data_IF_698720500534
#
_entry.id   IF_698720500534
#
_cell.length_a   1.000
_cell.length_b   1.000
_cell.length_c   1.000
_cell.angle_alpha   90.00
_cell.angle_beta   90.00
_cell.angle_gamma   90.00
#
_symmetry.space_group_name_H-M   'P 1'
#
loop_
_entity.id
_entity.type
_entity.pdbx_description
1 polymer ?
#
# COMPACT_ATOMS: atom_id res chain seq x y z
N UNK A 1 -49.27 18.53 -20.10
CA UNK A 1 -49.80 18.60 -18.56
C UNK A 1 -48.44 18.22 -18.05
N UNK A 2 -48.03 19.29 -17.56
CA UNK A 2 -46.56 19.45 -16.68
C UNK A 2 -47.20 18.93 -15.33
N UNK A 3 -47.09 17.63 -14.84
CA UNK A 3 -47.07 17.07 -13.36
C UNK A 3 -46.30 17.96 -12.31
N UNK A 4 -46.97 19.19 -11.85
CA UNK A 4 -46.34 19.63 -10.47
C UNK A 4 -46.59 18.78 -9.48
N UNK A 5 -45.29 17.89 -9.21
CA UNK A 5 -44.92 17.09 -8.13
C UNK A 5 -44.41 17.80 -7.03
N UNK A 6 -45.93 17.70 -6.20
CA UNK A 6 -46.01 17.86 -4.49
C UNK A 6 -44.79 17.66 -3.69
N UNK A 7 -43.80 19.20 -3.74
CA UNK A 7 -42.90 18.73 -3.21
C UNK A 7 -42.73 18.05 -1.24
N UNK A 8 -43.49 17.28 -1.45
CA UNK A 8 -44.16 16.94 -0.48
C UNK A 8 -44.00 14.85 -0.27
N UNK A 9 -44.01 14.46 -1.09
CA UNK A 9 -43.26 12.87 -1.23
C UNK A 9 -41.69 12.92 -0.56
N UNK A 10 -41.76 12.37 0.31
CA UNK A 10 -40.63 12.22 0.78
C UNK A 10 -39.55 10.76 0.23
N UNK A 11 -40.48 10.11 -0.42
CA UNK A 11 -39.53 9.27 -1.51
C UNK A 11 -39.61 9.75 -2.74
N UNK A 12 -40.43 10.33 -3.01
CA UNK A 12 -39.55 11.24 -4.82
C UNK A 12 -38.17 12.09 -4.25
N UNK A 13 -38.54 12.86 -3.30
CA UNK A 13 -37.25 13.46 -2.51
C UNK A 13 -36.00 12.91 -2.11
N UNK A 14 -36.12 11.37 -2.01
CA UNK A 14 -34.78 10.51 -1.64
C UNK A 14 -34.38 9.86 -2.94
N UNK A 15 -35.12 9.40 -3.60
CA UNK A 15 -34.94 9.04 -5.03
C UNK A 15 -34.16 10.30 -6.50
N UNK A 16 -34.94 11.37 -6.34
CA UNK A 16 -34.27 12.76 -6.85
C UNK A 16 -32.97 12.94 -5.93
N UNK A 17 -32.29 12.82 -4.61
CA UNK A 17 -31.65 12.63 -3.85
C UNK A 17 -29.88 12.03 -4.29
N UNK A 18 -30.84 10.52 -4.35
CA UNK A 18 -29.74 8.94 -4.91
C UNK A 18 -29.50 9.38 -6.75
N UNK A 19 -30.06 10.19 -7.42
CA UNK A 19 -29.71 9.83 -8.46
C UNK A 19 -28.48 11.31 -8.72
N UNK A 20 -29.16 12.64 -8.28
CA UNK A 20 -27.89 13.77 -7.84
C UNK A 20 -26.56 13.15 -7.23
N UNK A 21 -26.56 12.21 -6.21
CA UNK A 21 -25.70 11.83 -5.82
C UNK A 21 -24.35 10.97 -6.78
N UNK A 22 -25.78 9.96 -8.01
CA UNK A 22 -25.39 9.68 -8.77
C UNK A 22 -24.58 9.58 -10.07
N UNK A 23 -24.78 11.54 -10.47
CA UNK A 23 -24.61 12.30 -11.39
C UNK A 23 -23.02 13.13 -11.05
N UNK A 24 -23.01 12.98 -9.27
CA UNK A 24 -21.70 13.58 -8.90
C UNK A 24 -20.71 12.61 -9.16
N UNK A 25 -21.04 11.63 -8.61
CA UNK A 25 -20.22 10.01 -8.85
C UNK A 25 -19.41 9.80 -10.33
N UNK A 26 -20.83 10.14 -11.35
CA UNK A 26 -20.24 9.92 -12.78
C UNK A 26 -19.50 11.17 -13.17
N UNK A 27 -19.62 12.58 -12.51
CA UNK A 27 -18.62 13.64 -13.37
C UNK A 27 -17.45 13.91 -12.43
N UNK A 28 -17.40 13.00 -11.41
CA UNK A 28 -15.97 13.33 -10.58
C UNK A 28 -15.44 11.63 -10.34
N UNK A 29 -14.70 11.16 -11.62
CA UNK A 29 -14.13 9.46 -11.69
C UNK A 29 -13.02 9.34 -10.79
N UNK A 30 -12.30 10.50 -9.88
CA UNK A 30 -11.20 10.48 -8.87
C UNK A 30 -11.47 10.54 -7.36
N UNK A 31 -13.25 10.89 -7.05
CA UNK A 31 -13.87 10.54 -6.11
C UNK A 31 -13.97 9.06 -5.71
N UNK A 32 -13.53 8.13 -4.45
CA UNK A 32 -14.04 7.13 -4.64
C UNK A 32 -14.96 6.49 -3.92
N UNK A 33 -15.68 5.31 -4.46
CA UNK A 33 -16.83 4.97 -4.20
C UNK A 33 -17.06 4.81 -2.59
N UNK A 34 -18.53 4.78 -2.04
CA UNK A 34 -18.42 4.95 -0.32
C UNK A 34 -18.16 3.35 -0.29
N UNK A 35 -17.78 2.86 1.12
CA UNK A 35 -17.22 1.46 1.47
C UNK A 35 -18.26 0.69 2.11
N UNK A 36 -19.09 1.47 2.34
CA UNK A 36 -20.43 0.28 3.24
C UNK A 36 -22.28 1.35 2.63
N UNK A 37 -22.85 0.38 2.32
CA UNK A 37 -24.22 0.64 2.01
C UNK A 37 -25.25 1.23 3.03
N UNK A 38 -24.84 1.10 4.16
CA UNK A 38 -25.64 1.82 4.91
C UNK A 38 -25.48 3.53 5.61
N UNK A 39 -23.90 3.54 5.41
CA UNK A 39 -23.64 4.94 5.72
C UNK A 39 -23.03 4.98 4.19
N UNK A 40 -22.88 6.49 3.59
CA UNK A 40 -22.26 6.72 2.78
C UNK A 40 -21.07 7.88 3.06
N UNK A 41 -20.71 6.32 3.39
CA UNK A 41 -19.09 6.67 4.29
C UNK A 41 -17.79 6.62 3.31
N UNK A 42 -17.04 7.82 2.81
CA UNK A 42 -15.99 8.21 2.15
C UNK A 42 -14.97 8.18 3.32
N UNK A 43 -14.17 6.84 3.57
CA UNK A 43 -13.60 6.67 4.61
C UNK A 43 -11.97 7.08 3.93
N UNK A 44 -11.30 8.42 4.20
CA UNK A 44 -10.43 8.95 3.81
C UNK A 44 -9.16 8.39 4.94
N UNK A 45 -7.86 7.85 4.29
CA UNK A 45 -7.48 7.58 6.12
C UNK A 45 -7.13 8.44 6.93
N UNK A 46 -6.41 9.96 5.89
CA UNK A 46 -5.62 10.96 6.84
C UNK A 46 -6.78 11.80 7.05
N UNK A 47 -6.66 12.86 7.90
CA UNK A 47 -7.29 14.11 8.22
C UNK A 47 -6.88 14.88 6.51
N UNK A 48 -5.61 14.72 6.26
CA UNK A 48 -5.04 15.79 5.12
C UNK A 48 -5.92 15.56 3.79
N UNK A 49 -6.13 13.96 3.89
CA UNK A 49 -7.22 13.84 2.69
C UNK A 49 -8.38 14.33 3.01
N UNK A 50 -9.14 14.80 3.83
CA UNK A 50 -10.30 15.15 4.07
C UNK A 50 -10.40 16.66 3.84
N UNK A 51 -9.49 17.20 4.55
CA UNK A 51 -9.05 18.50 4.18
C UNK A 51 -9.15 18.57 2.37
N UNK A 52 -8.36 18.00 1.46
CA UNK A 52 -7.93 17.88 0.44
C UNK A 52 -9.49 17.75 -0.34
N UNK A 53 -10.11 16.90 -0.11
CA UNK A 53 -11.38 16.67 -0.47
C UNK A 53 -12.33 17.69 -0.12
N UNK A 54 -12.15 18.41 1.12
CA UNK A 54 -13.28 19.66 1.41
C UNK A 54 -12.97 20.55 0.48
N UNK A 55 -11.49 21.26 0.41
CA UNK A 55 -11.24 22.37 -0.41
C UNK A 55 -11.66 21.75 -1.93
N UNK A 56 -11.03 20.55 -2.34
CA UNK A 56 -11.79 20.71 -4.24
C UNK A 56 -13.08 20.92 -4.20
N UNK A 57 -14.30 20.41 -3.39
CA UNK A 57 -15.44 20.87 -3.27
C UNK A 57 -16.31 21.77 -2.28
N UNK A 58 -15.20 22.71 -2.29
CA UNK A 58 -15.92 24.15 -1.19
C UNK A 58 -16.85 23.55 -0.09
N UNK A 59 -16.68 22.48 0.83
CA UNK A 59 -17.05 22.03 1.92
C UNK A 59 -16.41 22.68 3.29
N UNK A 60 -16.90 23.06 4.51
CA UNK A 60 -16.15 22.89 5.45
C UNK A 60 -15.78 21.17 6.32
N UNK A 61 -14.53 21.63 6.75
CA UNK A 61 -14.19 20.89 7.59
C UNK A 61 -14.18 20.80 9.09
N UNK A 62 -14.83 19.87 9.60
CA UNK A 62 -15.34 19.47 11.38
C UNK A 62 -14.17 18.41 11.64
N UNK A 63 -13.45 19.17 13.36
CA UNK A 63 -13.01 17.85 14.00
C UNK A 63 -13.69 17.69 14.58
N UNK A 64 -13.72 16.44 15.60
CA UNK A 64 -14.10 15.63 16.15
C UNK A 64 -13.08 16.04 17.82
N UNK A 65 -13.63 15.37 19.04
CA UNK A 65 -13.05 15.76 20.07
C UNK A 65 -11.85 14.72 19.96
N UNK A 66 -11.32 14.06 19.13
CA UNK A 66 -10.35 12.71 19.06
C UNK A 66 -9.67 13.80 17.93
N UNK A 67 -9.55 14.77 17.49
CA UNK A 67 -8.82 15.57 16.41
C UNK A 67 -9.39 14.20 15.09
N UNK A 68 -10.12 13.97 14.78
CA UNK A 68 -10.40 13.42 13.68
C UNK A 68 -11.14 14.36 12.53
N UNK A 69 -10.58 14.51 11.19
CA UNK A 69 -11.28 15.52 10.32
C UNK A 69 -12.56 15.10 9.66
N UNK A 70 -13.65 15.22 9.39
CA UNK A 70 -14.90 15.06 8.66
C UNK A 70 -15.27 16.38 7.74
N UNK A 71 -16.32 15.91 6.93
CA UNK A 71 -17.01 16.89 5.97
C UNK A 71 -17.83 16.39 5.32
N UNK A 72 -18.69 16.93 5.45
CA UNK A 72 -20.10 16.48 4.74
C UNK A 72 -20.99 17.54 3.17
N UNK A 73 -21.36 16.36 2.28
CA UNK A 73 -21.45 16.64 1.23
C UNK A 73 -22.92 16.39 1.02
N UNK A 74 -23.69 16.98 0.74
CA UNK A 74 -25.25 16.70 1.02
C UNK A 74 -26.06 16.67 -0.45
N UNK A 75 -26.80 15.67 -0.44
CA UNK A 75 -27.67 15.66 -1.62
C UNK A 75 -29.19 15.23 -1.28
N UNK A 76 -29.93 16.70 -0.83
CA UNK A 76 -31.30 16.55 -0.07
C UNK A 76 -30.96 15.69 0.98
N UNK A 77 -32.04 14.87 1.45
CA UNK A 77 -31.47 13.72 2.98
C UNK A 77 -30.07 12.77 2.95
N UNK A 78 -29.42 12.58 1.64
CA UNK A 78 -28.46 11.61 1.47
C UNK A 78 -27.46 12.41 2.16
N UNK A 79 -26.58 12.30 3.04
CA UNK A 79 -25.40 12.83 3.21
C UNK A 79 -24.30 11.70 2.61
N UNK A 80 -23.27 12.26 2.07
CA UNK A 80 -21.99 11.59 1.54
C UNK A 80 -20.61 12.25 2.40
N UNK A 81 -20.73 11.52 3.84
CA UNK A 81 -19.76 11.84 4.91
C UNK A 81 -18.02 11.35 4.79
N UNK A 82 -17.58 12.15 4.32
CA UNK A 82 -15.96 11.64 4.37
C UNK A 82 -15.09 11.82 6.06
N UNK A 83 -14.47 11.52 6.04
CA UNK A 83 -14.21 10.72 7.42
C UNK A 83 -12.24 10.65 7.32
N UNK A 84 -11.57 11.36 8.29
CA UNK A 84 -10.06 10.59 8.33
C UNK A 84 -9.36 10.83 9.78
N UNK A 85 -8.66 10.04 10.15
CA UNK A 85 -7.89 10.03 10.97
C UNK A 85 -6.81 10.68 10.98
N UNK A 86 -6.91 11.44 12.65
CA UNK A 86 -5.45 11.98 12.72
C UNK A 86 -4.19 11.09 12.83
N UNK A 87 -4.54 9.97 13.37
CA UNK A 87 -3.05 8.72 13.19
C UNK A 87 -4.54 7.77 12.73
N UNK A 88 -4.05 7.27 11.49
CA UNK A 88 -5.06 6.34 11.14
C UNK A 88 -3.92 4.57 11.16
N UNK A 89 -2.27 4.90 11.80
CA UNK A 89 -1.68 3.43 12.23
C UNK A 89 -2.04 3.24 13.34
N UNK A 90 -2.11 4.52 14.42
CA UNK A 90 -2.64 3.84 15.65
C UNK A 90 -4.04 3.41 15.66
N UNK A 91 -4.84 4.01 15.34
CA UNK A 91 -6.56 3.48 15.10
C UNK A 91 -6.63 2.11 14.74
N UNK A 92 -5.89 1.78 13.76
CA UNK A 92 -5.33 0.58 12.85
C UNK A 92 -4.95 -0.43 13.77
N UNK A 93 -4.11 -0.33 14.60
CA UNK A 93 -3.31 -1.06 15.48
C UNK A 93 -4.44 -1.14 16.73
N UNK A 94 -5.05 -0.10 17.32
CA UNK A 94 -6.00 -0.47 18.48
C UNK A 94 -6.93 -1.28 17.95
N UNK A 95 -7.43 -1.05 16.75
CA UNK A 95 -8.34 -2.18 15.94
C UNK A 95 -8.28 -3.11 15.93
N UNK A 96 -6.66 -3.79 15.28
CA UNK A 96 -6.31 -5.00 15.61
C UNK A 96 -5.94 -5.59 16.36
N UNK A 97 -5.52 -4.63 18.06
CA UNK A 97 -5.43 -5.38 19.24
C UNK A 97 -6.94 -5.67 19.68
N UNK A 98 -8.03 -4.68 19.18
CA UNK A 98 -9.38 -5.36 19.69
C UNK A 98 -10.01 -6.68 19.69
N UNK A 99 -9.60 -6.47 17.92
CA UNK A 99 -10.25 -7.80 17.22
C UNK A 99 -9.63 -9.05 17.51
N UNK A 100 -8.28 -8.91 18.14
CA UNK A 100 -7.71 -9.91 18.72
C UNK A 100 -7.98 -10.17 19.85
N UNK A 101 -8.40 -9.19 20.94
CA UNK A 101 -8.79 -9.77 21.92
C UNK A 101 -9.80 -10.13 22.39
N UNK A 102 -11.53 -9.88 21.42
CA UNK A 102 -12.45 -10.73 21.24
C UNK A 102 -12.21 -11.87 20.26
N UNK A 103 -11.71 -12.26 19.36
CA UNK A 103 -11.21 -13.93 18.60
C UNK A 103 -10.45 -14.52 20.27
N UNK A 104 -9.81 -14.33 20.76
CA UNK A 104 -9.49 -14.87 22.37
C UNK A 104 -10.35 -14.98 23.13
N UNK A 105 -11.28 -14.17 23.60
CA UNK A 105 -11.89 -14.53 24.27
C UNK A 105 -13.15 -15.18 23.44
N UNK A 106 -13.77 -15.49 22.53
CA UNK A 106 -14.24 -16.58 21.80
C UNK A 106 -13.65 -17.72 21.90
N UNK A 107 -12.63 -17.94 21.88
CA UNK A 107 -11.72 -19.08 21.93
C UNK A 107 -11.69 -19.87 23.33
N UNK A 108 -12.01 -19.01 24.17
CA UNK A 108 -11.11 -19.27 25.85
C UNK A 108 -9.76 -19.36 25.87
N UNK A 109 -9.31 -18.27 24.87
CA UNK A 109 -7.79 -18.25 24.82
C UNK A 109 -7.83 -16.75 25.99
N UNK A 110 -6.14 -17.02 26.40
CA UNK A 110 -5.74 -15.47 27.17
C UNK A 110 -4.81 -14.65 26.52
N UNK A 111 -4.98 -13.56 25.97
CA UNK A 111 -4.06 -12.75 25.59
C UNK A 111 -3.26 -12.38 26.50
N UNK A 112 -1.75 -13.25 26.77
CA UNK A 112 -1.22 -12.85 27.59
C UNK A 112 0.25 -11.85 26.56
N UNK A 113 0.40 -10.77 26.95
CA UNK A 113 1.47 -9.59 26.58
C UNK A 113 3.04 -10.74 26.61
N UNK A 114 3.39 -11.03 25.35
CA UNK A 114 4.02 -11.64 24.94
C UNK A 114 5.99 -11.32 26.53
N UNK A 115 5.88 -12.40 27.16
CA UNK A 115 7.37 -12.04 28.06
C UNK A 115 8.47 -11.62 26.92
N UNK A 116 8.49 -10.27 26.42
CA UNK A 116 9.34 -9.95 25.98
C UNK A 116 10.94 -10.05 26.62
N UNK A 117 11.20 -11.25 26.90
CA UNK A 117 13.00 -11.12 27.80
C UNK A 117 13.43 -9.54 27.49
N UNK A 118 14.19 -9.55 28.78
CA UNK A 118 15.13 -8.25 28.42
C UNK A 118 16.31 -8.87 27.24
N UNK A 119 16.58 -9.23 26.97
CA UNK A 119 17.68 -9.83 25.99
C UNK A 119 16.96 -9.76 24.36
N UNK A 120 15.49 -9.74 24.50
CA UNK A 120 14.37 -9.19 23.75
C UNK A 120 14.61 -7.75 22.79
N UNK A 121 13.96 -7.09 24.07
CA UNK A 121 14.09 -5.60 24.34
C UNK A 121 15.72 -5.02 23.89
N UNK A 122 16.74 -5.91 24.37
CA UNK A 122 18.29 -5.56 24.35
C UNK A 122 18.80 -5.37 22.91
N UNK A 123 17.94 -6.31 22.23
CA UNK A 123 18.32 -6.56 21.16
C UNK A 123 17.62 -5.62 19.56
N UNK A 124 16.43 -5.47 20.29
CA UNK A 124 16.19 -4.18 19.36
C UNK A 124 16.53 -3.03 19.53
N UNK A 125 17.00 -2.94 20.87
CA UNK A 125 17.77 -1.29 21.10
C UNK A 125 18.91 -1.59 20.15
N UNK A 126 19.61 -2.23 19.97
CA UNK A 126 20.95 -2.80 19.50
C UNK A 126 20.63 -2.51 18.10
N UNK A 127 19.91 -3.12 17.80
CA UNK A 127 19.10 -3.14 16.14
C UNK A 127 18.84 -1.59 16.26
N UNK A 128 18.06 -0.88 16.61
CA UNK A 128 17.29 0.18 16.58
C UNK A 128 18.75 1.27 16.45
N UNK A 129 19.65 1.36 17.14
CA UNK A 129 21.25 1.92 16.98
C UNK A 129 21.84 1.34 16.06
N UNK A 130 22.01 0.65 15.57
CA UNK A 130 22.29 0.20 14.22
C UNK A 130 21.73 0.61 12.86
N UNK A 131 20.90 0.54 13.07
CA UNK A 131 20.15 1.18 11.74
C UNK A 131 19.84 3.03 11.55
N UNK A 132 20.12 3.55 12.91
CA UNK A 132 20.37 4.76 13.00
C UNK A 132 21.33 5.17 12.86
N UNK A 133 22.89 4.43 12.91
CA UNK A 133 24.59 4.56 12.72
C UNK A 133 23.91 4.12 10.80
N UNK A 134 23.77 3.43 10.69
CA UNK A 134 23.77 3.32 9.04
C UNK A 134 23.47 4.21 8.33
N UNK A 135 21.87 5.01 8.93
CA UNK A 135 21.12 6.06 8.42
C UNK A 135 22.12 7.20 8.41
N UNK A 136 22.54 7.31 9.89
CA UNK A 136 23.49 8.65 9.46
C UNK A 136 24.85 8.68 8.66
N UNK A 137 24.89 7.11 8.93
CA UNK A 137 26.66 7.11 7.99
C UNK A 137 25.95 7.33 6.45
N UNK A 138 24.93 6.56 5.94
CA UNK A 138 24.06 7.08 4.45
C UNK A 138 24.00 8.18 4.43
N UNK A 139 23.52 9.02 5.12
CA UNK A 139 23.38 10.90 5.44
C UNK A 139 24.63 11.16 5.07
N UNK A 140 25.55 10.92 6.03
CA UNK A 140 27.04 11.59 5.93
C UNK A 140 27.73 11.51 4.64
N UNK A 141 27.59 9.80 4.18
CA UNK A 141 27.66 9.77 2.73
C UNK A 141 27.92 10.57 1.59
N UNK A 142 28.80 10.82 1.18
CA UNK A 142 28.87 12.45 -0.21
C UNK A 142 27.43 11.67 -1.30
N UNK A 143 26.94 12.54 -1.46
CA UNK A 143 25.90 12.35 -2.31
C UNK A 143 26.03 11.75 -3.45
N UNK A 144 25.55 10.34 -3.27
CA UNK A 144 26.00 10.19 -5.17
C UNK A 144 26.28 11.10 -6.06
N UNK A 145 26.82 10.94 -7.09
CA UNK A 145 27.09 11.92 -7.78
C UNK A 145 25.52 11.82 -8.79
N UNK A 146 25.40 13.47 -9.02
CA UNK A 146 24.02 13.24 -9.95
C UNK A 146 24.10 12.52 -10.80
N UNK A 147 22.69 11.90 -11.23
CA UNK A 147 22.38 10.77 -11.98
C UNK A 147 23.25 11.25 -13.34
N UNK A 148 24.04 11.12 -14.00
CA UNK A 148 23.98 10.67 -15.95
C UNK A 148 22.95 10.62 -16.07
N UNK A 149 22.47 11.77 -16.97
CA UNK A 149 20.86 11.73 -17.93
C UNK A 149 21.64 10.14 -18.84
N UNK A 150 20.45 9.16 -18.82
CA UNK A 150 20.78 8.15 -19.29
C UNK A 150 20.20 8.21 -20.51
N UNK A 151 20.64 7.88 -21.92
CA UNK A 151 20.22 8.09 -23.23
C UNK A 151 18.90 6.58 -23.57
N UNK A 152 17.57 7.77 -23.56
CA UNK A 152 16.42 6.63 -23.72
C UNK A 152 16.51 5.95 -24.89
N UNK A 153 17.61 5.90 -26.18
CA UNK A 153 17.61 5.01 -26.94
C UNK A 153 18.69 4.13 -26.59
N UNK A 154 18.94 3.45 -25.13
CA UNK A 154 19.75 2.75 -24.53
C UNK A 154 19.06 1.51 -24.28
N UNK A 155 19.74 0.68 -24.17
CA UNK A 155 19.32 -1.45 -24.34
C UNK A 155 18.75 -1.35 -22.96
N UNK A 156 19.66 -0.71 -21.79
CA UNK A 156 18.87 -0.77 -20.44
C UNK A 156 17.21 0.10 -21.03
N UNK A 157 17.17 1.03 -21.41
CA UNK A 157 16.13 2.27 -21.35
C UNK A 157 15.08 1.69 -22.38
N UNK A 158 15.28 0.93 -23.36
CA UNK A 158 14.15 -0.25 -24.34
C UNK A 158 13.42 -1.29 -23.04
N UNK A 159 14.46 -2.11 -22.32
CA UNK A 159 14.27 -3.04 -21.81
C UNK A 159 13.42 -2.77 -20.38
N UNK A 160 13.12 -1.31 -20.18
CA UNK A 160 12.69 -0.58 -19.14
C UNK A 160 11.31 -0.76 -19.45
N UNK A 161 11.11 -0.26 -20.70
CA UNK A 161 10.17 0.23 -21.64
C UNK A 161 9.14 -1.00 -21.63
N UNK A 162 10.01 -2.37 -22.11
CA UNK A 162 9.15 -3.22 -22.52
C UNK A 162 8.46 -4.07 -20.73
N UNK A 163 9.44 -3.79 -20.41
CA UNK A 163 8.68 -4.69 -18.96
C UNK A 163 7.78 -3.74 -18.42
N UNK A 164 7.63 -2.22 -18.54
CA UNK A 164 6.66 -1.43 -17.66
C UNK A 164 5.69 -1.60 -18.77
N UNK A 165 5.49 -1.98 -20.12
CA UNK A 165 4.90 -1.91 -20.47
C UNK A 165 3.54 -3.85 -20.76
N UNK A 166 4.59 -4.72 -20.60
CA UNK A 166 4.12 -5.65 -20.52
C UNK A 166 3.59 -6.21 -19.01
N UNK A 167 4.08 -5.37 -17.58
CA UNK A 167 4.10 -5.75 -16.27
C UNK A 167 4.00 -4.83 -15.71
N UNK A 168 3.11 -3.51 -15.71
CA UNK A 168 2.72 -2.32 -15.38
C UNK A 168 2.20 -2.13 -13.77
N UNK A 169 1.94 -3.28 -13.48
CA UNK A 169 1.46 -3.34 -11.67
C UNK A 169 2.37 -4.12 -11.18
N UNK A 170 2.91 -4.97 -11.45
CA UNK A 170 4.35 -6.22 -10.88
C UNK A 170 5.59 -6.02 -10.94
N UNK A 171 6.09 -4.95 -11.72
CA UNK A 171 7.52 -4.57 -11.57
C UNK A 171 7.67 -3.08 -11.40
N UNK A 172 8.58 -2.34 -10.91
CA UNK A 172 9.03 -1.03 -11.50
C UNK A 172 10.30 -1.20 -11.97
N UNK A 173 10.87 -0.42 -12.58
CA UNK A 173 12.56 -0.01 -13.39
C UNK A 173 13.44 1.01 -12.81
N UNK A 174 14.27 0.52 -12.87
CA UNK A 174 15.29 2.38 -12.21
C UNK A 174 16.28 1.95 -12.98
N UNK A 175 16.19 2.99 -14.30
CA UNK A 175 17.96 2.86 -14.96
C UNK A 175 19.32 3.13 -14.36
N UNK A 176 20.42 2.49 -14.31
CA UNK A 176 21.66 2.72 -13.33
C UNK A 176 22.43 3.57 -14.26
N UNK A 177 22.41 2.72 -15.31
CA UNK A 177 23.45 3.44 -16.40
C UNK A 177 22.47 2.88 -18.37
N UNK A 178 23.63 3.14 -19.23
CA UNK A 178 23.07 2.58 -20.60
C UNK A 178 22.78 1.23 -20.57
N UNK A 179 23.92 0.25 -20.16
CA UNK A 179 23.63 -1.22 -20.10
C UNK A 179 23.25 -1.68 -18.74
N UNK A 180 22.50 -0.83 -17.34
CA UNK A 180 22.62 -1.64 -16.14
C UNK A 180 20.98 -1.00 -15.89
N UNK A 181 20.29 -1.81 -15.55
CA UNK A 181 19.04 -1.65 -15.21
C UNK A 181 18.55 -2.59 -13.95
N UNK A 182 17.93 -1.99 -12.90
CA UNK A 182 17.34 -2.21 -11.70
C UNK A 182 15.71 -2.58 -11.51
N UNK A 183 15.61 -3.68 -11.45
CA UNK A 183 13.88 -4.32 -11.59
C UNK A 183 13.29 -4.51 -10.23
N UNK A 184 12.70 -4.14 -9.84
CA UNK A 184 11.68 -4.45 -8.81
C UNK A 184 10.59 -5.01 -8.49
N UNK A 185 10.15 -6.13 -8.17
CA UNK A 185 9.01 -6.90 -8.13
C UNK A 185 8.48 -7.28 -6.68
N UNK A 186 7.14 -7.33 -6.72
CA UNK A 186 6.32 -8.11 -5.68
C UNK A 186 6.01 -9.57 -6.32
N UNK A 187 6.46 -10.75 -6.02
CA UNK A 187 5.96 -11.79 -6.69
C UNK A 187 4.46 -12.00 -5.74
N UNK A 188 3.93 -12.82 -6.24
CA UNK A 188 2.60 -13.51 -5.93
C UNK A 188 2.82 -14.44 -5.08
N UNK A 189 4.10 -15.18 -5.40
CA UNK A 189 3.74 -16.76 -4.93
C UNK A 189 5.77 -17.04 -6.06
N UNK A 190 6.42 -18.25 -5.27
CA UNK A 190 7.43 -18.64 -5.96
C UNK A 190 7.48 -18.86 -6.88
N UNK A 191 6.60 -19.41 -7.63
CA UNK A 191 6.69 -19.55 -9.28
C UNK A 191 6.75 -18.21 -9.84
N UNK A 192 6.02 -17.44 -9.46
CA UNK A 192 6.20 -16.05 -9.97
C UNK A 192 7.32 -15.72 -9.74
N UNK A 193 8.48 -15.76 -8.65
CA UNK A 193 9.72 -15.40 -8.13
C UNK A 193 10.65 -16.04 -9.15
N UNK A 194 10.36 -17.38 -9.02
CA UNK A 194 11.23 -18.29 -10.25
C UNK A 194 11.10 -17.89 -11.82
N UNK A 195 9.75 -17.36 -12.14
CA UNK A 195 9.95 -16.56 -13.52
C UNK A 195 10.45 -15.62 -13.61
N UNK A 196 10.77 -14.80 -12.53
CA UNK A 196 11.49 -13.63 -13.17
C UNK A 196 13.18 -14.09 -13.04
N UNK A 197 13.43 -15.03 -12.30
CA UNK A 197 14.88 -15.47 -12.18
C UNK A 197 15.15 -15.96 -13.34
N UNK A 198 14.22 -16.83 -14.32
CA UNK A 198 14.33 -17.38 -15.06
C UNK A 198 14.16 -16.50 -16.70
N UNK A 199 13.58 -15.73 -16.43
CA UNK A 199 13.73 -14.13 -17.42
C UNK A 199 14.92 -13.50 -17.71
N UNK A 200 15.32 -13.47 -16.15
CA UNK A 200 16.92 -12.19 -16.47
C UNK A 200 18.38 -13.78 -16.36
N UNK A 201 17.77 -14.84 -16.60
CA UNK A 201 18.84 -15.86 -16.10
C UNK A 201 19.94 -15.78 -14.82
N UNK A 202 19.09 -15.30 -14.12
CA UNK A 202 19.44 -14.98 -12.73
C UNK A 202 19.81 -16.88 -12.05
N UNK A 203 21.17 -17.42 -11.57
CA UNK A 203 21.30 -18.37 -10.86
C UNK A 203 20.30 -18.75 -9.44
N UNK A 204 19.44 -19.25 -9.22
CA UNK A 204 18.95 -19.59 -8.24
C UNK A 204 20.00 -19.30 -6.61
N UNK A 205 21.11 -19.75 -7.21
CA UNK A 205 22.40 -19.71 -6.23
C UNK A 205 23.26 -18.79 -5.59
N UNK A 206 22.71 -17.25 -6.12
CA UNK A 206 23.17 -16.32 -6.25
C UNK A 206 22.05 -14.96 -5.82
N UNK A 207 21.24 -15.98 -5.49
CA UNK A 207 20.51 -14.45 -4.62
C UNK A 207 21.15 -14.24 -2.96
N UNK A 208 20.48 -12.82 -2.32
CA UNK A 208 20.98 -12.60 -1.07
C UNK A 208 19.82 -11.93 -0.61
N UNK A 209 19.92 -12.25 0.57
CA UNK A 209 18.33 -12.37 1.43
C UNK A 209 18.25 -11.23 2.89
N UNK A 210 18.11 -10.25 2.41
CA UNK A 210 18.05 -8.94 3.70
C UNK A 210 16.89 -9.14 4.16
N UNK A 211 16.46 -9.11 5.45
CA UNK A 211 15.08 -8.58 6.07
C UNK A 211 13.84 -9.59 5.21
N UNK A 212 12.72 -8.41 4.35
CA UNK A 212 11.66 -8.70 3.52
C UNK A 212 12.48 -8.74 1.99
N UNK A 213 13.27 -8.02 1.61
CA UNK A 213 13.99 -8.26 0.40
C UNK A 213 14.85 -9.49 -0.16
N UNK A 214 14.68 -10.05 -1.57
CA UNK A 214 16.08 -10.37 -1.95
C UNK A 214 16.50 -10.06 -3.21
N UNK A 215 17.67 -10.20 -3.09
CA UNK A 215 18.39 -9.71 -4.32
C UNK A 215 19.21 -10.19 -5.14
N UNK A 216 19.21 -10.13 -6.60
CA UNK A 216 20.01 -11.10 -7.26
C UNK A 216 20.14 -10.33 -8.71
N UNK A 217 21.39 -11.35 -9.43
CA UNK A 217 22.25 -9.74 -10.87
C UNK A 217 22.17 -11.17 -11.49
N UNK A 218 21.79 -10.98 -13.06
CA UNK A 218 21.48 -11.51 -14.26
C UNK A 218 21.81 -10.78 -15.22
N UNK A 219 20.93 -11.13 -16.40
CA UNK A 219 21.40 -10.54 -17.65
C UNK A 219 19.83 -11.23 -18.57
N UNK A 220 19.84 -9.99 -19.17
CA UNK A 220 18.20 -10.15 -20.46
C UNK A 220 19.59 -9.57 -21.59
N UNK A 221 19.55 -10.28 -22.85
CA UNK A 221 20.46 -10.32 -23.69
C UNK A 221 21.92 -9.39 -23.53
N UNK A 222 21.88 -8.34 -23.36
CA UNK A 222 23.32 -7.62 -23.28
C UNK A 222 23.33 -6.78 -21.97
N UNK A 223 21.88 -6.69 -21.63
CA UNK A 223 21.54 -5.54 -19.97
C UNK A 223 21.93 -6.68 -19.30
N UNK A 224 22.54 -6.03 -18.38
CA UNK A 224 22.60 -6.06 -17.32
C UNK A 224 21.54 -6.16 -15.78
N UNK A 225 20.75 -7.15 -14.93
CA UNK A 225 19.69 -6.97 -14.51
C UNK A 225 19.99 -7.22 -13.39
N UNK A 226 19.67 -5.87 -12.10
CA UNK A 226 19.60 -6.08 -10.80
C UNK A 226 18.06 -6.34 -10.40
N UNK A 227 18.13 -7.63 -10.05
CA UNK A 227 16.45 -7.79 -9.48
C UNK A 227 16.68 -7.67 -7.94
N UNK A 228 15.22 -7.38 -7.56
CA UNK A 228 14.90 -6.84 -6.33
C UNK A 228 13.25 -7.49 -6.05
N UNK A 229 13.49 -8.29 -5.38
CA UNK A 229 11.99 -9.06 -5.24
C UNK A 229 12.26 -8.72 -3.49
N UNK A 230 9.98 -7.95 -3.45
CA UNK A 230 9.65 -7.82 -1.68
C UNK A 230 9.23 -9.00 -1.56
N UNK A 231 8.84 -9.23 0.09
CA UNK A 231 8.60 -10.46 0.49
C UNK A 231 8.87 -11.75 0.14
N UNK A 232 10.01 -11.98 -0.69
CA UNK A 232 10.33 -13.16 -1.43
C UNK A 232 11.20 -14.20 0.07
N UNK A 233 11.57 -13.77 0.93
CA UNK A 233 11.93 -14.65 2.35
C UNK A 233 10.93 -15.25 2.57
N UNK A 234 9.78 -14.39 3.20
CA UNK A 234 8.46 -15.34 3.85
C UNK A 234 7.72 -16.15 2.95
N UNK A 235 8.08 -15.97 1.39
CA UNK A 235 7.56 -17.46 0.66
C UNK A 235 8.31 -18.59 0.67
N UNK A 236 10.05 -18.26 1.05
CA UNK A 236 10.80 -19.60 0.88
C UNK A 236 9.92 -20.03 2.66
N UNK A 237 9.99 -19.13 3.70
CA UNK A 237 10.03 -19.63 4.90
C UNK A 237 8.36 -20.37 4.86
N UNK A 238 6.93 -19.96 4.15
CA UNK A 238 6.07 -20.57 4.07
C UNK A 238 6.04 -22.08 3.32
N UNK A 239 7.08 -22.04 2.18
CA UNK A 239 6.96 -23.54 1.43
C UNK A 239 7.73 -24.50 2.36
N UNK A 240 8.84 -24.00 3.29
CA UNK A 240 9.42 -25.23 4.13
C UNK A 240 8.92 -25.39 5.21
N UNK A 241 7.89 -24.70 5.66
CA UNK A 241 6.71 -24.78 6.60
C UNK A 241 5.77 -25.59 6.11
N UNK A 242 5.50 -25.36 4.79
CA UNK A 242 4.22 -26.56 4.57
C UNK A 242 5.16 -27.90 3.90
N UNK A 243 6.22 -28.28 3.86
CA UNK A 243 7.30 -29.57 3.33
C UNK A 243 7.23 -29.80 4.75
N UNK A 244 7.33 -29.23 6.07
CA UNK A 244 7.68 -30.09 6.94
C UNK A 244 6.33 -30.33 7.97
N UNK A 245 5.77 -29.32 7.81
CA UNK A 245 4.24 -30.00 8.56
C UNK A 245 3.11 -30.93 8.01
N UNK A 246 3.44 -31.52 7.09
CA UNK A 246 2.55 -32.86 6.54
C UNK A 246 2.95 -34.40 6.94
N UNK A 247 3.82 -33.89 7.91
CA UNK A 247 4.49 -35.33 8.81
C UNK A 247 4.00 -35.91 9.88
N UNK A 248 2.86 -35.22 10.43
CA UNK A 248 2.26 -35.77 11.77
C UNK A 248 1.16 -36.40 11.60
#
# INVERSE_FOLDING_TARGET
>A
MSNIISSDDPRATYVASLREFADFLESNPDVTVPTTQRTLLLSLSLNSAVEEFAAKHGLTVVFDAEGNASADMTFGPVIYHAYGYVDFAEHCDRNAERAAREWAERKGLEIVAPLVSDDTIRQAENQLALNVADREAAEAAPQPPARVPVDPASKAARLARLIAEKYPFHAMTELIDAETLNVFVTPAGLGDWDWWLGRFHIPTGQMTHRGSYSTAKGNHGSVTVLLTGYGVPALYAAQVAAQTGGAL
#
